data_IF_033429278819
#
_entry.id   IF_033429278819
#
_cell.length_a   1.000
_cell.length_b   1.000
_cell.length_c   1.000
_cell.angle_alpha   90.00
_cell.angle_beta   90.00
_cell.angle_gamma   90.00
#
_symmetry.space_group_name_H-M   'P 1'
#
loop_
_entity.id
_entity.type
_entity.pdbx_description
1 polymer ?
#
# COMPACT_ATOMS: atom_id res chain seq x y z
N UNK A 1 26.39 -14.74 -8.21
CA UNK A 1 24.63 -14.45 -8.34
C UNK A 1 25.04 -13.79 -10.14
N UNK A 2 24.80 -13.26 -10.55
CA UNK A 2 24.49 -12.47 -11.87
C UNK A 2 23.25 -11.21 -11.10
N UNK A 3 23.90 -10.03 -11.46
CA UNK A 3 22.26 -9.06 -10.96
C UNK A 3 21.50 -9.13 -11.84
N UNK A 4 20.04 -8.99 -10.74
CA UNK A 4 19.13 -8.97 -12.10
C UNK A 4 18.80 -7.54 -12.18
N UNK A 5 18.76 -7.54 -13.67
CA UNK A 5 17.89 -6.38 -14.12
C UNK A 5 16.91 -6.12 -13.90
N UNK A 6 16.27 -4.88 -13.06
CA UNK A 6 14.91 -4.77 -12.50
C UNK A 6 14.54 -3.03 -13.74
N UNK A 7 13.81 -3.25 -14.84
CA UNK A 7 12.71 -2.01 -14.78
C UNK A 7 11.83 -1.57 -14.07
N UNK A 8 11.93 -0.30 -13.94
CA UNK A 8 11.14 0.56 -13.03
C UNK A 8 10.53 1.17 -13.93
N UNK A 9 9.17 1.71 -14.16
CA UNK A 9 8.37 2.56 -14.76
C UNK A 9 7.87 3.56 -14.07
N UNK A 10 8.57 4.57 -13.84
CA UNK A 10 7.17 5.23 -12.74
C UNK A 10 6.07 5.80 -12.60
N UNK A 11 5.33 6.06 -13.82
CA UNK A 11 4.22 6.22 -13.55
C UNK A 11 3.14 4.64 -13.70
N UNK A 12 3.87 3.93 -14.28
CA UNK A 12 3.19 2.37 -13.83
C UNK A 12 3.11 2.64 -12.55
N UNK A 13 4.09 2.62 -11.65
CA UNK A 13 3.89 2.09 -10.12
C UNK A 13 2.97 3.12 -9.58
N UNK A 14 2.81 4.35 -9.63
CA UNK A 14 2.13 5.57 -9.47
C UNK A 14 0.45 4.76 -9.59
N UNK A 15 0.28 3.87 -10.78
CA UNK A 15 -1.28 3.61 -11.09
C UNK A 15 -1.58 2.80 -10.35
N UNK A 16 -0.28 1.67 -10.11
CA UNK A 16 -0.47 0.52 -9.25
C UNK A 16 -0.71 1.13 -7.89
N UNK A 17 0.26 2.16 -7.52
CA UNK A 17 -0.01 2.81 -6.00
C UNK A 17 -1.52 3.31 -5.82
N UNK A 18 -2.18 4.28 -6.82
CA UNK A 18 -3.68 4.11 -6.80
C UNK A 18 -4.66 3.39 -6.89
N UNK A 19 -4.66 2.41 -7.57
CA UNK A 19 -5.17 1.07 -7.46
C UNK A 19 -5.43 0.40 -6.82
N UNK A 20 -4.54 0.43 -5.95
CA UNK A 20 -4.55 -0.48 -4.33
C UNK A 20 -4.91 0.39 -3.77
N UNK A 21 -4.48 1.33 -3.80
CA UNK A 21 -5.31 3.30 -2.94
C UNK A 21 -6.60 2.99 -3.07
N UNK A 22 -7.50 2.64 -3.90
CA UNK A 22 -8.62 2.81 -4.41
C UNK A 22 -9.53 1.58 -3.81
N UNK A 23 -8.49 0.18 -3.98
CA UNK A 23 -9.55 -0.98 -3.65
C UNK A 23 -9.55 -0.81 -2.22
N UNK A 24 -8.25 -0.54 -1.35
CA UNK A 24 -8.75 -0.39 0.00
C UNK A 24 -9.43 0.33 0.89
N UNK A 25 -9.85 1.68 -0.03
CA UNK A 25 -10.51 2.78 0.01
C UNK A 25 -12.12 2.19 0.28
N UNK A 26 -12.25 1.14 -0.29
CA UNK A 26 -13.74 0.41 -0.44
C UNK A 26 -14.12 -0.82 0.35
N UNK A 27 -13.63 -0.70 1.66
CA UNK A 27 -14.01 -1.28 2.67
C UNK A 27 -15.11 -1.77 2.86
N UNK A 28 -15.32 -3.02 3.47
CA UNK A 28 -16.74 -3.26 3.14
C UNK A 28 -17.36 -2.49 4.73
N UNK A 29 -18.70 -2.15 4.45
CA UNK A 29 -19.71 -1.26 5.08
C UNK A 29 -19.52 -2.55 6.77
N UNK A 30 -19.02 -1.55 8.03
CA UNK A 30 -18.75 -1.80 9.12
C UNK A 30 -19.56 -3.27 9.80
N UNK A 31 -19.37 -3.90 10.28
CA UNK A 31 -20.16 -5.11 10.35
C UNK A 31 -21.86 -4.15 11.06
N UNK A 32 -22.68 -4.04 10.47
CA UNK A 32 -24.28 -3.62 11.02
C UNK A 32 -24.07 -4.81 12.36
N UNK A 33 -24.21 -3.48 13.61
CA UNK A 33 -24.78 -4.11 14.79
C UNK A 33 -25.76 -5.19 14.91
N UNK A 34 -25.28 -6.43 15.70
CA UNK A 34 -25.60 -7.48 15.85
C UNK A 34 -26.60 -7.19 17.02
N UNK A 35 -27.84 -8.03 16.54
CA UNK A 35 -28.52 -8.14 17.32
C UNK A 35 -29.05 -8.73 18.67
N UNK A 36 -29.01 -7.78 19.86
CA UNK A 36 -28.69 -8.77 21.15
C UNK A 36 -29.62 -9.21 21.42
N UNK A 37 -29.78 -10.43 21.39
CA UNK A 37 -30.79 -11.33 22.04
C UNK A 37 -30.93 -10.64 23.44
N UNK A 38 -32.36 -10.57 23.77
CA UNK A 38 -32.72 -10.44 25.14
C UNK A 38 -32.29 -11.39 26.05
N UNK A 39 -31.52 -11.29 26.93
CA UNK A 39 -30.49 -12.43 28.09
C UNK A 39 -32.26 -13.54 28.42
N UNK A 40 -32.14 -14.35 28.19
CA UNK A 40 -32.98 -15.63 28.76
C UNK A 40 -32.55 -16.85 28.70
N UNK A 41 -31.31 -16.76 28.00
CA UNK A 41 -30.62 -17.76 28.98
C UNK A 41 -29.02 -17.93 29.03
N UNK A 42 -28.23 -18.53 29.32
CA UNK A 42 -26.85 -18.37 29.18
C UNK A 42 -26.09 -18.33 27.91
N UNK A 43 -26.41 -19.39 26.90
CA UNK A 43 -26.57 -19.15 25.58
C UNK A 43 -26.78 -17.78 24.65
N UNK A 44 -27.68 -16.89 25.34
CA UNK A 44 -27.49 -15.72 25.01
C UNK A 44 -26.85 -14.56 25.54
N UNK A 45 -26.26 -15.08 26.30
CA UNK A 45 -25.23 -14.46 27.19
C UNK A 45 -23.73 -14.58 25.76
N UNK A 46 -23.55 -16.04 25.86
CA UNK A 46 -22.48 -16.67 25.22
C UNK A 46 -22.90 -15.89 23.36
N UNK A 47 -24.05 -16.04 22.71
CA UNK A 47 -23.96 -15.97 21.50
C UNK A 47 -23.82 -14.11 21.47
N UNK A 48 -24.47 -13.00 22.04
CA UNK A 48 -23.80 -11.96 22.12
C UNK A 48 -22.51 -11.67 22.60
N UNK A 49 -22.30 -12.18 23.06
CA UNK A 49 -20.17 -11.85 23.59
C UNK A 49 -19.52 -12.14 22.49
N UNK A 50 -19.98 -13.40 21.81
CA UNK A 50 -19.33 -14.47 20.27
C UNK A 50 -19.74 -13.29 19.49
N UNK A 51 -20.76 -12.33 18.86
CA UNK A 51 -20.98 -11.55 18.32
C UNK A 51 -20.33 -9.92 18.49
N UNK A 52 -19.94 -9.89 19.70
CA UNK A 52 -19.09 -8.53 20.11
C UNK A 52 -17.66 -8.40 20.06
N UNK A 53 -17.06 -9.91 19.88
CA UNK A 53 -15.45 -10.11 19.48
C UNK A 53 -15.47 -10.17 18.15
N UNK A 54 -16.64 -11.04 17.79
CA UNK A 54 -16.47 -11.34 15.60
C UNK A 54 -16.51 -9.40 15.43
N UNK A 55 -17.74 -8.51 15.83
CA UNK A 55 -17.67 -7.03 15.07
C UNK A 55 -16.46 -6.71 15.59
N UNK A 56 -15.95 -6.57 16.87
CA UNK A 56 -14.77 -5.56 17.33
C UNK A 56 -13.08 -5.96 16.23
N UNK A 57 -12.98 -7.72 16.18
CA UNK A 57 -12.03 -8.04 14.95
C UNK A 57 -12.22 -7.59 13.48
N UNK A 58 -13.49 -7.22 13.16
CA UNK A 58 -13.33 -6.90 12.07
C UNK A 58 -13.67 -5.35 11.66
N UNK A 59 -13.56 -4.37 12.97
CA UNK A 59 -13.91 -3.38 12.93
C UNK A 59 -12.21 -3.06 12.83
N UNK A 60 -11.40 -3.96 13.51
CA UNK A 60 -9.92 -3.72 13.71
C UNK A 60 -9.69 -4.39 12.21
N UNK A 61 -9.54 -5.23 11.42
CA UNK A 61 -8.97 -5.36 10.31
C UNK A 61 -9.71 -4.77 9.03
N UNK A 62 -10.64 -3.94 9.29
CA UNK A 62 -11.21 -2.36 8.91
C UNK A 62 -10.36 -1.26 8.67
N UNK A 63 -9.82 -1.13 10.42
CA UNK A 63 -9.14 -0.03 10.78
C UNK A 63 -7.54 -0.53 9.83
N UNK A 64 -6.78 -1.44 10.24
CA UNK A 64 -6.12 -1.81 9.19
C UNK A 64 -5.67 -2.05 7.89
N UNK A 65 -6.98 -2.36 7.19
CA UNK A 65 -6.63 -2.09 5.77
C UNK A 65 -6.97 -0.66 5.86
N UNK A 66 -7.78 0.24 6.13
CA UNK A 66 -7.73 1.85 5.53
C UNK A 66 -5.97 2.18 5.50
N UNK A 67 -5.37 2.27 6.52
CA UNK A 67 -4.14 2.53 6.49
C UNK A 67 -3.43 2.45 5.55
N UNK A 68 -3.55 1.14 4.73
CA UNK A 68 -2.23 0.51 4.01
C UNK A 68 -2.26 1.11 2.72
N UNK A 69 -3.25 1.76 2.10
CA UNK A 69 -3.84 2.79 0.39
C UNK A 69 -2.76 3.77 1.10
N UNK A 70 -3.26 5.20 1.72
CA UNK A 70 -2.49 5.72 1.90
C UNK A 70 -0.89 5.26 2.10
N UNK A 71 -0.41 4.62 3.24
CA UNK A 71 1.05 4.26 3.23
C UNK A 71 1.81 3.70 1.40
N UNK A 72 0.72 3.46 0.58
CA UNK A 72 1.73 2.70 -0.01
C UNK A 72 1.67 3.81 -1.21
N UNK A 73 1.07 4.57 -1.38
CA UNK A 73 0.74 5.63 -2.07
C UNK A 73 2.00 6.38 -1.58
N UNK A 74 2.01 7.28 -0.73
CA UNK A 74 3.08 7.69 -0.15
C UNK A 74 4.77 7.70 -0.08
N UNK A 75 4.74 5.86 -0.20
CA UNK A 75 6.03 4.95 -0.35
C UNK A 75 6.36 4.91 -1.70
N UNK A 76 5.16 4.90 -2.92
CA UNK A 76 5.23 5.04 -4.58
C UNK A 76 5.82 6.57 -4.97
N UNK A 77 5.25 7.61 -4.25
CA UNK A 77 5.57 8.93 -4.38
C UNK A 77 7.24 9.10 -4.28
N UNK A 78 7.40 8.61 -3.24
CA UNK A 78 8.70 8.36 -2.47
C UNK A 78 10.30 7.94 -3.26
N UNK A 79 9.67 6.68 -3.38
CA UNK A 79 10.08 6.15 -4.77
C UNK A 79 10.52 5.91 -6.03
N UNK A 80 8.97 7.10 -6.64
CA UNK A 80 9.32 7.85 -7.85
C UNK A 80 10.52 9.06 -7.74
N UNK A 81 10.47 9.65 -6.35
CA UNK A 81 11.11 11.00 -6.39
C UNK A 81 12.59 10.62 -6.68
N UNK A 82 12.70 8.99 -5.73
CA UNK A 82 14.27 8.28 -5.74
C UNK A 82 14.56 8.27 -7.18
N UNK A 83 14.10 7.48 -8.38
CA UNK A 83 14.02 6.59 -9.39
C UNK A 83 14.68 8.13 -10.43
N UNK A 84 13.54 9.03 -9.99
CA UNK A 84 13.82 10.21 -10.99
C UNK A 84 15.13 11.00 -10.53
N UNK A 85 15.55 11.27 -9.58
CA UNK A 85 16.89 11.72 -9.01
C UNK A 85 18.24 10.77 -9.32
N UNK A 86 17.71 9.91 -9.41
CA UNK A 86 19.18 8.46 -9.72
C UNK A 86 19.15 8.81 -11.40
N UNK A 87 18.00 8.72 -11.76
CA UNK A 87 17.75 9.19 -13.47
C UNK A 87 19.03 10.20 -13.88
N UNK A 88 18.24 11.31 -13.72
CA UNK A 88 19.29 12.50 -13.32
C UNK A 88 20.91 12.08 -13.00
N UNK A 89 20.99 11.26 -12.02
CA UNK A 89 22.37 11.43 -11.72
C UNK A 89 23.25 10.31 -12.94
N UNK A 90 22.90 9.70 -13.29
CA UNK A 90 23.26 8.78 -13.81
C UNK A 90 23.52 9.68 -15.47
N UNK A 91 22.16 10.35 -16.23
CA UNK A 91 22.19 11.08 -17.27
C UNK A 91 23.43 12.26 -17.48
N UNK A 92 24.06 12.61 -15.91
CA UNK A 92 25.08 13.76 -15.84
C UNK A 92 26.44 12.82 -16.19
N UNK A 93 25.94 11.55 -15.31
CA UNK A 93 27.47 10.09 -15.22
C UNK A 93 27.65 10.44 -16.92
N UNK A 94 26.62 9.72 -17.90
CA UNK A 94 26.95 9.58 -19.23
C UNK A 94 27.61 10.57 -19.72
N UNK A 95 27.14 11.87 -19.89
CA UNK A 95 27.38 13.07 -20.36
C UNK A 95 28.76 13.30 -20.27
N UNK A 96 29.21 12.91 -18.60
CA UNK A 96 30.64 13.26 -18.41
C UNK A 96 31.84 12.18 -19.20
N UNK A 97 31.22 10.45 -19.29
CA UNK A 97 32.23 9.42 -19.88
C UNK A 97 31.97 10.19 -21.83
N UNK A 98 30.53 10.69 -22.19
CA UNK A 98 31.21 10.80 -23.90
C UNK A 98 31.66 12.64 -24.01
N UNK A 99 31.89 13.27 -22.95
CA UNK A 99 33.03 14.01 -23.04
C UNK A 99 34.27 13.93 -23.09
N UNK A 100 34.76 13.09 -22.02
CA UNK A 100 35.72 12.54 -21.79
C UNK A 100 36.09 11.84 -22.87
N UNK A 101 35.39 11.04 -23.71
CA UNK A 101 35.82 9.87 -24.69
C UNK A 101 35.71 10.58 -25.89
N UNK A 102 35.30 11.86 -26.59
CA UNK A 102 35.82 12.96 -27.75
C UNK A 102 37.02 13.53 -27.79
N UNK A 103 37.84 14.04 -26.18
CA UNK A 103 38.80 14.70 -25.65
C UNK A 103 40.13 13.94 -26.65
N UNK A 104 39.99 12.78 -26.08
CA UNK A 104 41.16 11.60 -27.07
C UNK A 104 41.05 11.22 -28.01
N UNK A 105 40.46 11.76 -28.99
CA UNK A 105 40.44 11.29 -30.44
C UNK A 105 41.27 12.33 -31.27
#
# INVERSE_FOLDING_TARGET
MPAQVIKVTPPTLLEAASTVAGTSARTPPSPSAIPAAVPGSPFDVAWTGLGATMGTRAATMTAEAARVGPALQGTSQTAVSTLEAQDNHNATQIQGVGQSAVVTV
#
